data_IF_258069030709
#
_entry.id   IF_258069030709
#
_cell.length_a   1.000
_cell.length_b   1.000
_cell.length_c   1.000
_cell.angle_alpha   90.00
_cell.angle_beta   90.00
_cell.angle_gamma   90.00
#
_symmetry.space_group_name_H-M   'P 1'
#
loop_
_entity.id
_entity.type
_entity.pdbx_description
1 polymer ?
#
# COMPACT_ATOMS: atom_id res chain seq x y z
N UNK A 1 -32.35 30.36 19.48
CA UNK A 1 -31.26 29.87 20.01
C UNK A 1 -31.40 28.39 19.18
N UNK A 2 -31.91 27.67 19.28
CA UNK A 2 -32.22 26.27 18.52
C UNK A 2 -31.69 26.36 16.91
N UNK A 3 -31.82 27.42 16.73
CA UNK A 3 -31.17 27.10 15.09
C UNK A 3 -29.65 27.77 14.84
N UNK A 4 -28.79 27.94 15.51
CA UNK A 4 -27.76 28.18 15.56
C UNK A 4 -26.80 27.32 16.16
N UNK A 5 -27.28 26.16 16.70
CA UNK A 5 -26.73 25.07 17.28
C UNK A 5 -26.60 23.69 16.69
N UNK A 6 -27.78 23.74 16.10
CA UNK A 6 -27.69 22.95 14.52
C UNK A 6 -26.82 23.19 13.13
N UNK A 7 -26.92 24.20 13.16
CA UNK A 7 -25.29 24.73 12.15
C UNK A 7 -24.37 24.14 12.29
N UNK A 8 -24.11 24.59 13.49
CA UNK A 8 -22.62 24.24 14.23
C UNK A 8 -22.66 22.47 13.96
N UNK A 9 -23.32 21.65 14.06
CA UNK A 9 -23.34 20.51 14.22
C UNK A 9 -23.07 19.99 12.85
N UNK A 10 -23.97 20.39 11.85
CA UNK A 10 -23.93 20.16 10.46
C UNK A 10 -22.36 20.29 9.85
N UNK A 11 -21.80 21.24 10.56
CA UNK A 11 -20.51 21.91 9.65
C UNK A 11 -19.46 21.46 10.26
N UNK A 12 -19.69 20.70 11.49
CA UNK A 12 -18.87 19.74 12.31
C UNK A 12 -18.79 17.83 11.89
N UNK A 13 -19.79 17.60 10.91
CA UNK A 13 -20.04 16.75 10.74
C UNK A 13 -19.77 16.37 9.06
N UNK A 14 -19.53 17.51 8.01
CA UNK A 14 -19.64 17.19 6.97
C UNK A 14 -17.50 17.35 6.49
N UNK A 15 -17.02 17.73 7.50
CA UNK A 15 -15.26 17.78 7.49
C UNK A 15 -15.10 16.05 7.36
N UNK A 16 -15.88 15.52 8.54
CA UNK A 16 -15.08 13.92 8.36
C UNK A 16 -15.10 12.71 7.35
N UNK A 17 -15.83 13.82 5.95
CA UNK A 17 -15.54 12.67 4.75
C UNK A 17 -14.96 13.18 4.26
N UNK A 18 -13.75 13.51 4.39
CA UNK A 18 -13.13 14.35 3.30
C UNK A 18 -11.64 13.41 3.29
N UNK A 19 -11.19 12.86 4.43
CA UNK A 19 -9.64 12.06 4.54
C UNK A 19 -9.20 10.56 3.85
N UNK A 20 -10.53 10.08 3.03
CA UNK A 20 -10.63 9.45 2.20
C UNK A 20 -10.65 9.35 0.69
N UNK A 21 -10.83 10.69 0.41
CA UNK A 21 -11.20 11.07 -1.02
C UNK A 21 -9.65 10.73 -1.97
N UNK A 22 -8.65 10.97 -1.22
CA UNK A 22 -7.13 10.48 -2.24
C UNK A 22 -6.83 9.48 -2.30
N UNK A 23 -7.37 8.90 -1.57
CA UNK A 23 -6.89 6.65 -1.91
C UNK A 23 -8.24 6.11 -2.03
N UNK A 24 -7.62 5.15 -2.66
CA UNK A 24 -8.73 3.81 -2.99
C UNK A 24 -8.14 2.60 -2.15
N UNK A 25 -8.88 1.78 -1.37
CA UNK A 25 -8.46 0.70 -0.73
C UNK A 25 -8.72 -0.79 -1.53
N UNK A 26 -7.35 -1.19 -1.55
CA UNK A 26 -7.29 -2.50 -2.55
C UNK A 26 -7.06 -3.67 -2.04
N UNK A 27 -6.62 -4.89 -2.77
CA UNK A 27 -6.45 -6.23 -2.00
C UNK A 27 -5.60 -6.73 -2.64
N UNK A 28 -4.37 -6.99 -1.79
CA UNK A 28 -3.44 -8.30 -2.95
C UNK A 28 -3.53 -9.45 -2.11
N UNK A 29 -4.13 -10.17 -3.25
CA UNK A 29 -3.91 -11.86 -2.81
C UNK A 29 -2.81 -12.36 -3.38
N UNK A 30 -2.03 -13.44 -2.58
CA UNK A 30 -0.94 -14.36 -2.81
C UNK A 30 -1.04 -15.30 -2.47
N UNK A 31 -0.54 -16.17 -3.01
CA UNK A 31 -0.29 -17.91 -2.19
C UNK A 31 0.96 -18.29 -1.89
N UNK A 32 0.85 -18.29 -0.64
CA UNK A 32 2.31 -18.71 -0.19
C UNK A 32 3.02 -20.30 -0.82
N UNK A 33 4.63 -19.35 -1.11
CA UNK A 33 5.40 -20.91 -0.73
C UNK A 33 4.62 -22.22 -0.03
N UNK A 34 4.09 -23.24 -0.68
CA UNK A 34 4.27 -24.63 0.51
C UNK A 34 2.68 -24.59 0.96
N UNK A 35 2.35 -23.63 0.50
CA UNK A 35 0.28 -23.60 0.95
C UNK A 35 -0.50 -23.50 -0.12
N UNK A 36 -1.62 -24.07 -0.29
CA UNK A 36 -2.01 -24.09 -1.22
C UNK A 36 -3.11 -23.06 -1.11
N UNK A 37 -3.19 -22.32 0.33
CA UNK A 37 -4.14 -21.16 0.57
C UNK A 37 -4.13 -20.05 0.23
N UNK A 38 -4.60 -19.35 -0.46
CA UNK A 38 -4.30 -17.70 -0.71
C UNK A 38 -4.70 -16.89 -0.10
N UNK A 39 -3.60 -16.30 0.25
CA UNK A 39 -3.71 -15.12 1.83
C UNK A 39 -4.26 -13.44 0.96
N UNK A 40 -5.01 -12.57 1.49
CA UNK A 40 -5.05 -11.12 0.99
C UNK A 40 -4.90 -10.24 1.67
N UNK A 41 -4.15 -9.51 1.74
CA UNK A 41 -3.03 -7.83 2.14
C UNK A 41 -4.46 -7.12 2.14
N UNK A 42 -4.85 -5.94 2.60
CA UNK A 42 -5.42 -4.85 1.98
C UNK A 42 -4.55 -3.96 1.95
N UNK A 43 -4.33 -2.87 1.44
CA UNK A 43 -3.62 -1.82 1.21
C UNK A 43 -4.83 -0.55 0.46
N UNK A 44 -3.85 0.36 0.74
CA UNK A 44 -4.10 1.82 -0.10
C UNK A 44 -4.05 2.30 -1.01
N UNK A 45 -4.11 2.72 -1.83
CA UNK A 45 -2.99 3.29 -3.29
C UNK A 45 -3.93 4.72 -3.90
N UNK A 46 -3.23 5.97 -3.88
CA UNK A 46 -3.31 7.09 -4.23
C UNK A 46 -4.38 6.85 -5.74
N UNK A 47 -5.12 7.73 -5.68
CA UNK A 47 -5.92 8.03 -6.89
C UNK A 47 -4.90 8.51 -8.01
N UNK A 48 -5.62 7.84 -9.31
CA UNK A 48 -5.02 8.37 -10.07
C UNK A 48 -4.04 7.50 -11.35
N UNK A 49 -3.77 6.44 -10.19
CA UNK A 49 -3.51 5.59 -11.36
C UNK A 49 -3.96 5.35 -13.05
N UNK A 50 -3.11 5.16 -13.88
CA UNK A 50 -3.78 4.70 -15.31
C UNK A 50 -3.87 2.99 -15.83
N UNK A 51 -2.78 2.61 -15.05
CA UNK A 51 -3.01 0.93 -15.42
C UNK A 51 -2.33 0.42 -13.98
N UNK A 52 -3.08 -0.83 -13.62
CA UNK A 52 -2.55 -1.63 -12.60
C UNK A 52 -1.58 -2.91 -13.43
N UNK A 53 -0.66 -3.73 -12.97
CA UNK A 53 0.03 -4.98 -13.20
C UNK A 53 0.25 -5.82 -12.48
N UNK A 54 -0.24 -6.83 -12.90
CA UNK A 54 -0.12 -8.36 -12.27
C UNK A 54 1.05 -8.31 -12.44
N UNK A 55 1.96 -9.01 -11.57
CA UNK A 55 3.73 -9.35 -11.30
C UNK A 55 3.32 -10.90 -11.38
N UNK A 56 3.67 -11.88 -11.97
CA UNK A 56 3.97 -13.00 -11.34
C UNK A 56 4.96 -13.76 -12.16
N UNK A 57 5.76 -15.00 -11.60
CA UNK A 57 7.36 -15.25 -12.52
C UNK A 57 7.56 -16.93 -11.74
N UNK A 58 7.70 -17.56 -12.56
CA UNK A 58 8.39 -19.04 -12.25
C UNK A 58 8.90 -19.15 -11.09
N UNK A 59 9.51 -18.06 -10.31
CA UNK A 59 10.26 -18.37 -9.17
C UNK A 59 9.13 -18.49 -8.10
N UNK A 60 7.87 -17.85 -8.19
CA UNK A 60 7.01 -17.78 -6.93
C UNK A 60 6.68 -16.35 -6.50
N UNK A 61 7.36 -15.18 -7.29
CA UNK A 61 7.02 -14.17 -7.39
C UNK A 61 5.91 -14.09 -7.58
N UNK A 62 4.60 -12.93 -6.40
CA UNK A 62 3.25 -12.40 -6.83
C UNK A 62 3.18 -10.56 -6.95
N UNK A 63 2.52 -10.42 -7.54
CA UNK A 63 2.39 -8.91 -7.11
C UNK A 63 1.55 -8.01 -7.85
N UNK A 64 1.57 -6.95 -7.69
CA UNK A 64 0.66 -5.62 -8.12
C UNK A 64 1.88 -4.43 -8.03
N UNK A 65 1.25 -3.75 -9.34
CA UNK A 65 2.20 -2.50 -9.67
C UNK A 65 1.03 -1.41 -9.90
N UNK A 66 1.07 -0.46 -9.47
CA UNK A 66 0.14 0.91 -9.75
C UNK A 66 0.71 1.84 -10.61
N UNK A 67 0.43 2.26 -11.74
CA UNK A 67 1.27 3.07 -12.81
C UNK A 67 0.67 4.72 -12.60
N UNK A 68 0.77 5.26 -12.59
CA UNK A 68 0.70 6.84 -12.70
C UNK A 68 1.04 7.87 -13.78
N UNK A 69 0.46 8.42 -14.45
CA UNK A 69 0.48 9.30 -15.69
C UNK A 69 1.75 10.12 -15.87
N UNK A 70 2.40 10.47 -14.74
CA UNK A 70 3.73 11.13 -14.29
C UNK A 70 4.82 10.03 -14.25
N UNK A 71 4.63 8.91 -14.58
CA UNK A 71 6.16 7.67 -14.42
C UNK A 71 5.99 7.16 -13.13
N UNK A 72 5.32 8.07 -11.85
CA UNK A 72 4.65 6.81 -10.97
C UNK A 72 4.64 5.72 -10.73
N UNK A 73 5.21 5.04 -9.75
CA UNK A 73 4.74 3.71 -9.25
C UNK A 73 4.77 3.02 -7.90
N UNK A 74 3.65 2.83 -7.38
CA UNK A 74 3.18 2.36 -6.15
C UNK A 74 3.10 0.59 -6.36
N UNK A 75 4.22 -0.23 -5.45
CA UNK A 75 4.34 -1.57 -5.96
C UNK A 75 3.62 -2.47 -4.77
N UNK A 76 3.38 -3.69 -4.61
CA UNK A 76 3.47 -4.50 -3.63
C UNK A 76 3.87 -5.79 -4.49
N UNK A 77 4.93 -6.54 -3.31
CA UNK A 77 5.18 -8.06 -4.16
C UNK A 77 5.46 -8.91 -2.59
N UNK A 78 5.15 -9.96 -3.01
CA UNK A 78 4.85 -11.08 -2.33
C UNK A 78 6.09 -11.78 -2.95
N UNK A 79 7.69 -12.09 -2.45
CA UNK A 79 8.20 -12.85 -2.71
C UNK A 79 9.21 -13.91 -1.64
N UNK A 80 8.87 -15.31 -1.73
CA UNK A 80 9.37 -15.97 -1.01
C UNK A 80 11.50 -16.35 -0.97
N UNK A 81 11.78 -15.30 -2.00
CA UNK A 81 13.05 -15.44 -1.61
C UNK A 81 13.72 -13.89 -1.01
N UNK A 82 14.79 -13.93 -0.35
CA UNK A 82 14.99 -12.24 0.15
C UNK A 82 15.89 -11.43 -0.98
N UNK A 83 15.13 -11.69 -2.13
CA UNK A 83 15.72 -10.79 -3.05
C UNK A 83 15.47 -8.95 -2.98
N UNK A 84 15.78 -7.91 -3.45
CA UNK A 84 15.72 -6.82 -3.46
C UNK A 84 15.04 -6.81 -4.69
N UNK A 85 13.69 -5.92 -4.93
CA UNK A 85 12.82 -6.03 -6.80
C UNK A 85 13.79 -5.02 -7.13
N UNK A 86 14.73 -3.99 -6.49
CA UNK A 86 15.43 -3.17 -7.19
C UNK A 86 16.57 -2.75 -6.76
N UNK A 87 17.49 -2.63 -7.08
CA UNK A 87 19.02 -2.77 -6.96
C UNK A 87 19.19 -1.72 -6.02
N UNK A 88 19.83 -1.83 -4.74
CA UNK A 88 19.62 -0.54 -3.55
C UNK A 88 21.59 -0.24 -3.42
N UNK A 89 22.35 1.01 -3.50
CA UNK A 89 22.84 1.21 -2.92
C UNK A 89 22.64 1.53 -1.68
N UNK A 90 23.16 0.42 -1.15
CA UNK A 90 23.56 0.28 0.65
C UNK A 90 24.20 1.40 1.40
N UNK A 91 25.24 2.12 0.37
CA UNK A 91 26.37 2.69 1.37
C UNK A 91 26.01 3.81 0.99
N UNK A 92 24.67 4.30 0.41
CA UNK A 92 24.38 5.42 0.40
C UNK A 92 23.02 6.07 0.61
N UNK A 93 22.25 4.62 0.72
CA UNK A 93 21.12 4.44 1.51
C UNK A 93 20.73 3.58 2.90
N UNK A 94 21.10 4.47 3.92
CA UNK A 94 21.53 3.98 4.96
C UNK A 94 20.04 3.06 5.46
N UNK A 95 19.41 1.64 5.89
CA UNK A 95 18.79 1.01 5.98
C UNK A 95 18.19 1.43 7.44
N UNK A 96 16.59 2.25 7.35
CA UNK A 96 16.01 1.76 8.80
C UNK A 96 14.98 1.04 9.10
N UNK A 97 14.86 0.90 10.04
CA UNK A 97 13.63 -0.31 10.58
C UNK A 97 12.18 0.08 10.30
N UNK A 98 11.32 -0.94 9.77
CA UNK A 98 10.53 -0.50 9.09
C UNK A 98 9.02 -1.46 10.46
N UNK A 99 8.13 -0.72 10.18
CA UNK A 99 7.37 -0.82 11.62
C UNK A 99 6.56 -2.25 11.63
N UNK A 100 6.43 -3.06 10.08
CA UNK A 100 6.12 -4.47 10.06
C UNK A 100 7.21 -5.38 10.31
N UNK A 101 8.31 -5.25 10.85
CA UNK A 101 9.81 -5.62 10.53
C UNK A 101 10.10 -5.91 9.26
N UNK A 102 11.57 -6.08 9.47
CA UNK A 102 12.62 -5.81 8.60
C UNK A 102 12.94 -4.56 8.55
N UNK A 103 13.64 -3.81 7.00
CA UNK A 103 14.10 -2.72 7.14
C UNK A 103 13.42 -1.85 6.09
N UNK A 104 13.50 -0.87 5.78
CA UNK A 104 13.44 0.34 4.80
C UNK A 104 14.19 1.11 3.94
N UNK A 105 14.77 1.47 2.70
CA UNK A 105 15.34 2.33 2.18
C UNK A 105 14.35 3.43 1.61
N UNK A 106 14.88 4.93 1.35
CA UNK A 106 14.65 6.14 0.90
C UNK A 106 15.61 6.79 0.58
N UNK A 107 15.13 7.39 -0.60
CA UNK A 107 16.16 8.29 -1.17
C UNK A 107 15.30 9.38 -2.20
N UNK A 108 16.67 9.43 -2.76
CA UNK A 108 15.73 10.67 -4.16
C UNK A 108 17.04 10.22 -5.08
N UNK A 109 16.67 9.89 -6.25
CA UNK A 109 17.07 9.31 -7.82
C UNK A 109 17.86 10.06 -8.47
N UNK A 110 19.11 10.63 -9.38
CA UNK A 110 19.40 11.46 -10.52
C UNK A 110 18.73 12.27 -10.80
N UNK A 111 17.13 11.85 -10.80
CA UNK A 111 16.16 12.62 -11.52
C UNK A 111 15.68 13.61 -10.70
N UNK A 112 16.43 13.38 -9.63
CA UNK A 112 14.92 14.08 -8.35
C UNK A 112 13.59 13.78 -7.75
N UNK A 113 13.45 12.60 -8.00
CA UNK A 113 12.31 11.86 -8.33
C UNK A 113 12.47 11.08 -6.91
N UNK A 114 11.60 10.94 -5.68
CA UNK A 114 11.24 9.89 -4.76
C UNK A 114 11.18 8.60 -4.67
N UNK A 115 12.09 7.63 -4.07
CA UNK A 115 11.63 6.75 -3.80
C UNK A 115 11.64 6.19 -2.67
N UNK A 116 11.14 4.52 -2.33
CA UNK A 116 10.97 3.90 -0.80
C UNK A 116 11.18 2.71 -1.18
N UNK A 117 11.53 1.94 -0.49
CA UNK A 117 11.41 0.67 -0.64
C UNK A 117 11.23 -0.19 1.10
N UNK A 118 10.21 -0.88 1.41
CA UNK A 118 10.01 -1.41 2.61
C UNK A 118 10.31 -3.30 2.41
N UNK A 119 11.18 -3.58 3.31
CA UNK A 119 11.61 -5.12 2.94
C UNK A 119 11.38 -5.77 4.32
N UNK A 120 10.06 -6.30 4.65
CA UNK A 120 10.02 -7.30 5.70
C UNK A 120 10.19 -8.35 4.70
N UNK A 121 10.04 -9.84 6.04
CA UNK A 121 10.20 -11.04 5.52
C UNK A 121 9.16 -11.27 4.59
N UNK A 122 9.46 -11.72 3.56
CA UNK A 122 8.97 -12.35 2.14
C UNK A 122 7.79 -11.48 1.54
N UNK A 123 8.23 -9.70 1.88
CA UNK A 123 7.10 -8.90 1.15
C UNK A 123 8.30 -7.86 0.65
N UNK A 124 8.27 -7.53 -0.78
CA UNK A 124 8.71 -5.79 -0.61
C UNK A 124 7.61 -4.91 -1.19
N UNK A 125 7.44 -3.66 -0.71
CA UNK A 125 6.53 -2.95 -1.38
C UNK A 125 7.36 -1.45 -1.00
N UNK A 126 6.76 -0.70 -1.47
CA UNK A 126 6.99 0.79 -2.00
C UNK A 126 7.10 1.42 -2.97
N UNK A 127 7.56 2.75 -3.32
CA UNK A 127 7.29 3.44 -4.83
C UNK A 127 8.08 4.02 -5.68
N UNK A 128 8.66 3.89 -6.58
CA UNK A 128 9.64 5.23 -7.58
C UNK A 128 9.04 6.07 -8.50
N UNK A 129 10.12 7.25 -9.33
CA UNK A 129 9.63 7.98 -9.84
C UNK A 129 8.52 8.62 -9.46
N UNK A 130 8.23 8.94 -7.66
CA UNK A 130 7.24 9.86 -7.40
C UNK A 130 7.83 11.45 -7.30
N UNK A 131 7.43 12.70 -7.71
CA UNK A 131 7.64 13.95 -7.51
C UNK A 131 7.16 14.41 -5.62
N UNK A 132 8.72 15.44 -5.69
CA UNK A 132 7.87 15.75 -4.56
C UNK A 132 6.57 15.98 -3.78
N UNK A 133 6.02 16.96 -4.54
CA UNK A 133 4.76 17.09 -4.30
C UNK A 133 3.98 15.72 -4.09
N UNK A 134 4.14 14.61 -4.34
CA UNK A 134 3.26 13.30 -3.91
C UNK A 134 3.88 12.58 -3.28
N UNK A 135 4.84 12.64 -2.68
CA UNK A 135 5.53 12.09 -1.62
C UNK A 135 5.24 11.43 -1.00
N UNK A 136 4.50 12.58 0.42
CA UNK A 136 3.81 12.01 1.14
C UNK A 136 2.47 11.32 0.96
N UNK A 137 1.70 11.61 -0.18
CA UNK A 137 0.55 10.24 -0.80
C UNK A 137 1.12 8.85 -0.68
N UNK A 138 2.68 8.89 -1.14
CA UNK A 138 2.96 7.49 -1.55
C UNK A 138 3.43 7.26 -0.23
N UNK A 139 4.00 7.88 0.63
CA UNK A 139 4.41 7.51 1.87
C UNK A 139 3.66 6.78 3.17
N UNK A 140 2.37 7.80 3.17
CA UNK A 140 1.38 6.90 3.36
C UNK A 140 0.57 5.72 3.07
N UNK A 141 0.51 5.44 1.62
CA UNK A 141 0.41 4.47 1.18
C UNK A 141 0.92 3.36 1.70
N UNK A 142 2.04 3.70 1.63
CA UNK A 142 3.23 2.42 1.95
C UNK A 142 3.05 1.86 3.44
N UNK A 143 3.13 3.00 4.16
CA UNK A 143 3.06 2.79 5.23
C UNK A 143 1.45 2.17 6.42
N UNK A 144 0.89 1.66 5.34
CA UNK A 144 -0.93 1.28 5.43
C UNK A 144 -0.74 0.07 5.47
N UNK A 145 0.09 -0.50 4.47
CA UNK A 145 0.37 -2.02 4.07
C UNK A 145 0.96 -3.05 5.15
N UNK A 146 -0.22 -3.57 5.52
CA UNK A 146 0.94 -4.77 6.67
C UNK A 146 1.01 -5.91 6.22
N UNK A 147 1.59 -6.92 5.46
CA UNK A 147 1.75 -8.19 5.68
C UNK A 147 2.11 -8.71 6.84
N UNK A 148 1.28 -10.05 6.61
CA UNK A 148 1.52 -11.15 7.81
C UNK A 148 0.63 -11.07 9.26
N UNK A 149 -0.30 -9.84 9.36
CA UNK A 149 -1.49 -10.28 10.05
C UNK A 149 -2.62 -10.98 9.36
N UNK A 150 -3.13 -11.78 9.62
CA UNK A 150 -4.22 -12.11 9.29
C UNK A 150 -5.48 -11.75 9.36
N UNK A 151 -5.99 -11.41 8.14
CA UNK A 151 -7.17 -10.19 8.70
C UNK A 151 -7.93 -11.41 8.76
N UNK A 152 -8.53 -10.92 9.68
CA UNK A 152 -10.36 -11.69 10.01
C UNK A 152 -11.09 -11.13 9.43
N UNK A 153 -11.09 -11.93 7.91
CA UNK A 153 -13.05 -11.90 7.54
C UNK A 153 -13.76 -11.34 8.48
N UNK A 154 -14.41 -10.01 8.51
CA UNK A 154 -15.69 -10.23 9.33
C UNK A 154 -16.82 -11.03 8.53
N UNK A 155 -16.74 -12.47 8.63
CA UNK A 155 -18.15 -13.25 7.98
C UNK A 155 -19.36 -11.82 8.12
N UNK A 156 -19.96 -11.53 6.93
CA UNK A 156 -21.32 -10.83 7.28
C UNK A 156 -22.00 -11.60 7.95
N UNK A 157 -22.42 -10.74 9.11
CA UNK A 157 -23.95 -10.69 10.17
C UNK A 157 -25.01 -11.05 9.19
N UNK A 158 -25.07 -11.41 8.14
CA UNK A 158 -26.27 -11.80 7.09
C UNK A 158 -26.95 -13.12 7.05
N UNK A 159 -27.16 -13.83 7.57
CA UNK A 159 -27.64 -15.05 7.48
C UNK A 159 -28.93 -14.21 6.90
N UNK A 160 -29.58 -14.56 6.06
CA UNK A 160 -30.58 -14.71 5.04
C UNK A 160 -31.60 -15.94 5.81
N UNK A 161 -32.51 -15.74 6.68
CA UNK A 161 -33.06 -16.85 7.19
C UNK A 161 -34.29 -16.65 6.02
N UNK A 162 -34.32 -17.48 5.51
CA UNK A 162 -35.46 -17.96 4.45
C UNK A 162 -35.92 -19.02 5.28
N UNK A 163 -37.72 -18.51 5.61
CA UNK A 163 -38.79 -18.71 6.11
C UNK A 163 -39.73 -18.45 5.30
#
# INVERSE_FOLDING_TARGET
MLRTALVIIILAVLPSCFLFKDYKRREFTYTRTGDSTSTTVATIVPKGYKRVKEIADSSGHQGLAYYYKDGAELYILYTPLVDNYQPIDTLRHIPKPQLQGGVFYKGIDSTRRWWREAQPPSFRFGYRNVSSEKEVFFDSAVNYIKPGMPQKRKKGLFGTKKA
#
